data_IF_563122094198
#
_entry.id   IF_563122094198
#
_cell.length_a   1.000
_cell.length_b   1.000
_cell.length_c   1.000
_cell.angle_alpha   90.00
_cell.angle_beta   90.00
_cell.angle_gamma   90.00
#
_symmetry.space_group_name_H-M   'P 1'
#
loop_
_entity.id
_entity.type
_entity.pdbx_description
1 polymer ?
#
# COMPACT_ATOMS: atom_id res chain seq x y z
N UNK A 1 -11.58 -12.03 6.00
CA UNK A 1 -10.83 -10.41 5.87
C UNK A 1 -10.83 -10.41 4.95
N UNK A 2 -11.57 -9.25 4.21
CA UNK A 2 -10.82 -8.47 3.17
C UNK A 2 -9.68 -7.27 3.26
N UNK A 3 -9.03 -8.05 2.97
CA UNK A 3 -7.39 -7.24 3.03
C UNK A 3 -6.53 -6.11 1.16
N UNK A 4 -6.82 -5.09 2.16
CA UNK A 4 -6.40 -3.88 0.49
C UNK A 4 -4.51 -4.22 0.51
N UNK A 5 -4.24 -4.73 -0.85
CA UNK A 5 -2.68 -4.15 -0.35
C UNK A 5 -2.23 -3.11 -1.56
N UNK A 6 -1.89 -1.54 -1.13
CA UNK A 6 -1.33 -0.71 -2.03
C UNK A 6 0.25 -1.11 -1.77
N UNK A 7 0.50 -0.65 -3.58
CA UNK A 7 2.15 -0.44 -3.81
C UNK A 7 2.20 0.69 -4.48
N UNK A 8 3.46 1.43 -4.31
CA UNK A 8 3.57 2.47 -4.66
C UNK A 8 3.78 2.67 -6.69
N UNK A 9 4.36 1.27 -6.71
CA UNK A 9 5.20 1.26 -7.98
C UNK A 9 5.16 -0.08 -8.83
N UNK A 10 4.95 0.07 -10.15
CA UNK A 10 5.25 -1.56 -10.78
C UNK A 10 5.88 -2.83 -9.99
N UNK A 11 6.87 -2.01 -9.94
CA UNK A 11 8.19 -3.23 -9.17
C UNK A 11 7.64 -3.93 -8.11
N UNK A 12 7.07 -2.90 -7.07
CA UNK A 12 6.38 -3.68 -5.79
C UNK A 12 4.95 -4.21 -6.11
N UNK A 13 4.47 -3.90 -7.17
CA UNK A 13 3.20 -4.90 -7.34
C UNK A 13 3.42 -6.15 -7.88
N UNK A 14 4.42 -6.29 -9.03
CA UNK A 14 4.92 -7.42 -9.50
C UNK A 14 5.40 -8.87 -8.59
N UNK A 15 5.61 -8.97 -7.12
CA UNK A 15 5.40 -9.38 -6.60
C UNK A 15 4.72 -10.64 -6.52
N UNK A 16 2.82 -9.93 -6.00
CA UNK A 16 1.98 -9.91 -6.09
C UNK A 16 1.29 -10.75 -7.56
N UNK A 17 1.58 -10.35 -8.70
CA UNK A 17 0.75 -11.04 -10.04
C UNK A 17 0.77 -12.73 -9.85
N UNK A 18 1.42 -13.37 -10.01
CA UNK A 18 1.17 -14.61 -9.48
C UNK A 18 -0.30 -14.92 -8.80
N UNK A 19 -0.32 -14.05 -7.86
CA UNK A 19 -1.93 -13.99 -7.33
C UNK A 19 -3.01 -13.40 -7.23
N UNK A 20 -2.65 -12.72 -9.01
CA UNK A 20 -3.69 -12.03 -9.32
C UNK A 20 -4.65 -12.88 -9.84
N UNK A 21 -5.95 -12.86 -10.13
CA UNK A 21 -6.65 -13.91 -10.99
C UNK A 21 -7.74 -12.28 -12.25
N UNK A 22 -7.84 -11.45 -12.00
CA UNK A 22 -8.85 -10.78 -12.41
C UNK A 22 -8.30 -9.02 -11.90
N UNK A 23 -8.66 -8.03 -12.77
CA UNK A 23 -8.78 -6.60 -12.54
C UNK A 23 -10.05 -6.02 -12.48
N UNK A 24 -10.53 -5.07 -11.72
CA UNK A 24 -11.23 -3.55 -12.09
C UNK A 24 -10.73 -2.43 -12.26
N UNK A 25 -11.28 -1.87 -12.70
CA UNK A 25 -10.71 -0.74 -13.07
C UNK A 25 -11.71 0.24 -12.21
N UNK A 26 -10.88 1.19 -11.50
CA UNK A 26 -11.69 2.17 -10.68
C UNK A 26 -10.70 3.54 -10.47
N UNK A 27 -11.41 4.65 -10.42
CA UNK A 27 -10.22 5.61 -10.60
C UNK A 27 -9.44 5.61 -11.13
N UNK A 28 -8.87 5.48 -11.82
CA UNK A 28 -7.89 4.88 -13.43
C UNK A 28 -6.90 4.54 -12.55
N UNK A 29 -7.36 3.76 -11.64
CA UNK A 29 -6.11 2.62 -10.93
C UNK A 29 -7.11 1.00 -11.49
N UNK A 30 -6.22 0.10 -11.59
CA UNK A 30 -6.75 -1.64 -11.72
C UNK A 30 -6.50 -2.15 -9.95
N UNK A 31 -7.25 -2.51 -10.06
CA UNK A 31 -7.53 -3.40 -8.15
C UNK A 31 -7.65 -4.93 -8.86
N UNK A 32 -6.60 -6.03 -8.16
CA UNK A 32 -6.77 -7.18 -8.38
C UNK A 32 -7.06 -7.72 -7.13
N UNK A 33 -8.24 -9.19 -7.36
CA UNK A 33 -8.54 -9.48 -6.71
C UNK A 33 -7.85 -10.93 -6.70
N UNK A 34 -7.44 -11.45 -5.10
CA UNK A 34 -7.10 -12.88 -5.01
C UNK A 34 -7.34 -13.19 -3.65
N UNK A 35 -7.01 -14.44 -3.22
CA UNK A 35 -7.44 -15.38 -2.08
C UNK A 35 -5.75 -16.04 -1.72
N UNK A 36 -6.00 -15.73 -0.85
CA UNK A 36 -4.52 -16.43 0.60
C UNK A 36 -5.20 -16.84 1.76
N UNK A 37 -5.67 -18.42 1.98
CA UNK A 37 -6.15 -18.78 3.22
C UNK A 37 -7.56 -18.31 3.21
N UNK A 38 -8.09 -18.00 4.22
CA UNK A 38 -9.01 -17.30 4.61
C UNK A 38 -9.56 -15.85 4.16
N UNK A 39 -8.59 -14.89 3.24
CA UNK A 39 -8.60 -13.82 3.46
C UNK A 39 -8.67 -13.76 2.05
N UNK A 40 -9.50 -12.73 1.37
CA UNK A 40 -10.00 -11.84 0.45
C UNK A 40 -8.28 -10.71 -0.05
N UNK A 41 -8.26 -10.67 -1.15
CA UNK A 41 -6.94 -9.72 -0.98
C UNK A 41 -7.63 -8.75 -2.42
N UNK A 42 -7.29 -7.51 -1.83
CA UNK A 42 -7.70 -6.75 -3.25
C UNK A 42 -5.91 -5.87 -3.49
N UNK A 43 -5.34 -5.96 -4.50
CA UNK A 43 -4.08 -5.43 -4.68
C UNK A 43 -4.11 -4.25 -5.74
N UNK A 44 -3.18 -3.63 -5.26
CA UNK A 44 -3.28 -2.19 -6.84
C UNK A 44 -2.28 -1.64 -6.30
N UNK A 45 -1.65 -0.96 -7.43
CA UNK A 45 -0.71 0.11 -7.70
C UNK A 45 -1.42 1.68 -7.23
N UNK A 46 -1.23 2.13 -6.46
CA UNK A 46 -1.65 3.35 -6.13
C UNK A 46 -0.91 3.89 -6.46
N UNK A 47 0.37 4.04 -7.25
CA UNK A 47 0.88 5.23 -7.37
C UNK A 47 1.65 6.44 -6.75
N UNK A 48 2.49 6.78 -6.82
CA UNK A 48 3.70 7.57 -5.74
C UNK A 48 3.01 8.98 -4.88
N UNK A 49 3.08 8.84 -3.64
CA UNK A 49 3.26 10.38 -3.24
C UNK A 49 1.95 9.86 -2.14
N UNK A 50 1.53 11.08 -1.45
CA UNK A 50 0.58 10.72 -0.20
C UNK A 50 -1.14 11.26 -0.69
N UNK A 51 -0.83 11.96 -2.24
CA UNK A 51 -2.19 11.96 -2.57
C UNK A 51 -3.08 10.98 -2.97
N UNK A 52 -1.58 10.08 -3.94
CA UNK A 52 -2.42 8.55 -4.80
C UNK A 52 -2.83 7.98 -3.35
N UNK A 53 -1.79 7.46 -2.39
CA UNK A 53 -1.98 6.82 -1.00
C UNK A 53 -3.63 7.22 -0.74
N UNK A 54 -3.71 8.27 -0.41
CA UNK A 54 -5.19 8.67 -0.14
C UNK A 54 -5.93 8.25 -0.63
N UNK A 55 -6.11 8.93 -1.57
CA UNK A 55 -6.78 8.30 -2.69
C UNK A 55 -7.71 7.02 -2.96
N UNK A 56 -6.42 5.85 -3.46
CA UNK A 56 -6.14 4.63 -3.41
C UNK A 56 -7.15 3.84 -2.10
N UNK A 57 -6.73 4.14 -0.85
CA UNK A 57 -7.18 3.88 0.62
C UNK A 57 -8.34 4.09 0.71
N UNK A 58 -8.81 5.51 0.23
CA UNK A 58 -10.47 5.41 0.22
C UNK A 58 -11.28 4.34 -0.63
N UNK A 59 -10.55 4.47 -1.99
CA UNK A 59 -11.17 3.67 -2.77
C UNK A 59 -11.34 1.68 -2.02
N UNK A 60 -10.53 1.27 -1.54
CA UNK A 60 -10.13 0.35 -0.85
C UNK A 60 -11.47 -0.11 -0.11
N UNK A 61 -11.46 1.39 0.90
CA UNK A 61 -12.36 1.15 2.08
C UNK A 61 -13.97 1.33 1.53
N UNK A 62 -14.24 2.11 0.43
CA UNK A 62 -15.74 2.72 0.78
C UNK A 62 -15.71 1.75 -0.50
N UNK A 63 -15.28 1.59 -1.55
CA UNK A 63 -15.74 0.44 -2.95
C UNK A 63 -15.69 -1.01 -2.32
N UNK A 64 -14.63 -1.40 -2.18
CA UNK A 64 -14.34 -2.63 -2.27
C UNK A 64 -14.56 -3.25 -0.61
N UNK A 65 -14.58 -2.25 0.18
CA UNK A 65 -14.96 -2.82 1.65
C UNK A 65 -13.89 -3.39 2.28
N UNK A 66 -12.74 -3.63 2.13
CA UNK A 66 -11.44 -3.62 2.65
C UNK A 66 -11.33 -3.33 4.61
N UNK A 67 -11.46 -4.41 5.19
CA UNK A 67 -11.54 -4.14 6.87
C UNK A 67 -9.87 -4.08 6.82
N UNK A 68 -8.71 -3.71 6.07
CA UNK A 68 -7.08 -4.00 7.11
C UNK A 68 -6.81 -3.61 5.40
N UNK A 69 -5.52 -2.32 5.67
CA UNK A 69 -4.99 -1.89 4.46
C UNK A 69 -3.74 -2.34 4.69
N UNK A 70 -2.49 -2.72 3.94
CA UNK A 70 -1.40 -2.57 4.31
C UNK A 70 -0.40 -2.22 2.83
N UNK A 71 0.34 -1.27 3.32
CA UNK A 71 1.65 -0.52 2.27
C UNK A 71 2.62 -1.88 2.01
N UNK A 72 2.52 -2.24 1.01
CA UNK A 72 4.06 -3.07 0.77
C UNK A 72 4.83 -2.26 -0.28
N UNK A 73 5.84 -2.21 0.05
CA UNK A 73 6.93 -1.52 -1.30
C UNK A 73 8.39 -1.25 -0.40
N UNK A 74 9.07 -0.50 -0.74
CA UNK A 74 10.99 -0.68 -0.44
C UNK A 74 10.48 0.87 0.02
N UNK A 75 11.68 0.97 0.88
CA UNK A 75 12.13 2.16 2.10
C UNK A 75 13.49 2.35 2.22
N UNK A 76 14.40 3.27 2.70
CA UNK A 76 15.28 3.54 2.45
C UNK A 76 15.66 3.38 3.93
N UNK A 77 16.38 2.70 4.46
CA UNK A 77 17.00 2.13 5.64
C UNK A 77 18.11 3.50 6.63
N UNK A 78 17.80 3.53 7.78
CA UNK A 78 18.66 4.80 8.39
C UNK A 78 19.77 4.33 9.28
N UNK A 79 18.64 3.20 10.11
CA UNK A 79 20.09 2.58 11.28
C UNK A 79 21.21 2.19 10.43
N UNK A 80 22.33 2.14 10.89
CA UNK A 80 23.34 1.29 10.17
C UNK A 80 23.62 0.36 10.35
N UNK A 81 22.57 -0.74 11.23
CA UNK A 81 22.80 -1.93 11.75
C UNK A 81 22.23 -2.73 10.47
N UNK A 82 20.98 -1.89 9.91
CA UNK A 82 20.07 -2.80 9.06
C UNK A 82 21.02 -2.82 7.06
N UNK A 83 21.19 -4.50 7.53
CA UNK A 83 20.94 -5.14 6.01
C UNK A 83 19.92 -4.58 4.76
N UNK A 84 20.54 -4.79 3.52
CA UNK A 84 19.20 -4.77 2.32
C UNK A 84 18.58 -6.09 1.75
N UNK A 85 17.40 -5.89 2.33
CA UNK A 85 16.38 -6.85 1.96
C UNK A 85 15.53 -7.66 3.00
N UNK A 86 16.32 -6.29 4.30
CA UNK A 86 15.18 -6.29 5.70
C UNK A 86 13.80 -6.48 5.27
N UNK A 87 12.93 -6.93 6.28
CA UNK A 87 11.62 -6.39 5.77
C UNK A 87 11.24 -5.60 7.58
N UNK A 88 10.70 -4.53 7.64
CA UNK A 88 10.49 -3.94 8.88
C UNK A 88 8.90 -3.75 8.48
N UNK A 89 8.40 -3.71 10.14
CA UNK A 89 7.03 -3.59 9.62
C UNK A 89 7.06 -2.61 10.56
N UNK A 90 6.25 -0.84 10.25
CA UNK A 90 6.19 0.41 10.70
C UNK A 90 5.36 0.05 12.38
N UNK A 91 5.58 0.74 13.55
CA UNK A 91 4.78 0.29 14.50
C UNK A 91 4.41 1.77 14.80
N UNK A 92 4.33 2.84 14.59
CA UNK A 92 4.64 4.26 14.16
C UNK A 92 4.84 4.73 12.87
N UNK A 93 4.31 5.64 12.50
CA UNK A 93 4.10 6.32 11.12
C UNK A 93 4.20 7.81 11.60
N UNK A 94 4.93 8.94 10.96
CA UNK A 94 4.72 10.26 11.07
C UNK A 94 4.89 11.01 9.74
N UNK A 95 4.14 12.00 9.84
CA UNK A 95 4.37 12.87 8.20
C UNK A 95 5.21 13.53 8.95
N UNK A 96 6.32 14.00 8.96
CA UNK A 96 7.35 14.73 9.16
C UNK A 96 7.53 16.14 8.68
N UNK A 97 6.94 16.07 7.20
CA UNK A 97 7.10 17.48 6.11
C UNK A 97 5.29 17.79 5.89
N UNK A 98 4.55 17.77 6.80
CA UNK A 98 3.85 18.82 6.83
C UNK A 98 3.35 18.99 8.64
N UNK A 99 2.98 19.98 8.81
CA UNK A 99 2.56 20.45 10.21
C UNK A 99 2.28 22.15 10.06
N UNK A 100 1.89 22.62 11.13
CA UNK A 100 2.33 23.91 11.35
C UNK A 100 3.67 24.32 12.13
N UNK A 101 3.92 25.45 11.40
CA UNK A 101 5.36 26.28 12.21
C UNK A 101 4.86 27.21 13.55
N UNK A 102 5.78 26.91 14.53
CA UNK A 102 5.07 28.37 15.77
C UNK A 102 6.30 28.79 15.59
N UNK A 103 6.30 30.22 15.23
CA UNK A 103 7.42 30.87 15.66
C UNK A 103 8.64 31.86 14.41
N UNK A 104 7.71 30.98 13.63
CA UNK A 104 8.41 30.70 12.24
C UNK A 104 8.45 29.60 11.32
#
# INVERSE_FOLDING_TARGET
>A
MKIGILCAIPKEIHFFELLTNSGQQVGGRTFFKSKHSFHELIIVECGIGKVNSAMVSTILIQEFKCEILIFSGIAGGIDPDMEIGEVLIGEFLIQYDYGALKDG
#
